data_IF_598552092857
#
_entry.id   IF_598552092857
#
_cell.length_a   1.000
_cell.length_b   1.000
_cell.length_c   1.000
_cell.angle_alpha   90.00
_cell.angle_beta   90.00
_cell.angle_gamma   90.00
#
_symmetry.space_group_name_H-M   'P 1'
#
loop_
_entity.id
_entity.type
_entity.pdbx_description
1 polymer ?
#
# COMPACT_ATOMS: atom_id res chain seq x y z
N UNK A 1 -3.25 -24.46 -28.42
CA UNK A 1 -2.88 -24.68 -26.73
C UNK A 1 -4.27 -24.52 -26.32
N UNK A 2 -5.37 -26.08 -26.25
CA UNK A 2 -6.35 -26.08 -25.65
C UNK A 2 -6.50 -26.04 -24.19
N UNK A 3 -7.27 -26.14 -23.63
CA UNK A 3 -7.70 -25.52 -22.39
C UNK A 3 -6.70 -26.60 -21.11
N UNK A 4 -6.88 -28.11 -21.85
CA UNK A 4 -6.84 -29.41 -21.81
C UNK A 4 -4.90 -29.45 -21.36
N UNK A 5 -4.63 -28.74 -22.19
CA UNK A 5 -3.27 -28.80 -21.75
C UNK A 5 -2.34 -27.88 -20.62
N UNK A 6 -3.49 -26.84 -20.35
CA UNK A 6 -3.22 -25.69 -19.15
C UNK A 6 -3.61 -26.72 -18.15
N UNK A 7 -4.78 -27.80 -18.07
CA UNK A 7 -4.90 -28.04 -16.88
C UNK A 7 -4.08 -29.61 -16.59
N UNK A 8 -3.43 -30.32 -17.92
CA UNK A 8 -2.22 -30.66 -17.46
C UNK A 8 -0.80 -30.64 -17.01
N UNK A 9 -0.57 -28.95 -17.50
CA UNK A 9 0.73 -28.08 -16.84
C UNK A 9 0.33 -28.01 -15.44
N UNK A 10 -0.87 -27.88 -14.87
CA UNK A 10 -1.18 -27.59 -13.31
C UNK A 10 -1.27 -28.79 -12.54
N UNK A 11 -2.06 -30.01 -13.19
CA UNK A 11 -2.19 -31.17 -12.49
C UNK A 11 -1.32 -31.55 -11.76
N UNK A 12 -0.06 -31.67 -13.18
CA UNK A 12 1.41 -32.27 -12.47
C UNK A 12 1.83 -31.44 -11.68
N UNK A 13 2.14 -32.02 -10.56
CA UNK A 13 3.18 -31.63 -9.87
C UNK A 13 4.89 -31.27 -10.07
N UNK A 14 4.71 -30.89 -11.36
CA UNK A 14 6.44 -30.07 -11.91
C UNK A 14 6.20 -29.00 -12.42
N UNK A 15 5.99 -27.98 -11.18
CA UNK A 15 5.75 -26.35 -11.72
C UNK A 15 7.05 -25.91 -10.64
N UNK A 16 8.43 -26.80 -10.95
CA UNK A 16 9.80 -26.31 -10.10
C UNK A 16 10.55 -26.02 -11.70
N UNK A 17 10.37 -26.05 -12.84
CA UNK A 17 11.41 -25.47 -13.91
C UNK A 17 11.43 -24.40 -14.58
N UNK A 18 12.34 -23.39 -15.56
CA UNK A 18 11.96 -22.57 -15.66
C UNK A 18 11.34 -22.37 -17.16
N UNK A 19 11.55 -23.66 -17.73
CA UNK A 19 11.22 -23.79 -18.99
C UNK A 19 9.60 -23.92 -19.35
N UNK A 20 9.02 -24.16 -18.44
CA UNK A 20 7.43 -24.06 -17.99
C UNK A 20 7.06 -22.54 -18.10
N UNK A 21 8.05 -21.80 -17.65
CA UNK A 21 7.57 -20.36 -17.70
C UNK A 21 7.63 -19.48 -19.31
N UNK A 22 8.42 -20.12 -20.29
CA UNK A 22 8.02 -19.70 -21.84
C UNK A 22 7.24 -20.02 -22.25
N UNK A 23 6.64 -21.04 -21.91
CA UNK A 23 5.32 -21.89 -22.23
C UNK A 23 4.17 -21.07 -21.95
N UNK A 24 3.82 -20.96 -20.90
CA UNK A 24 3.10 -19.91 -20.51
C UNK A 24 3.02 -18.80 -20.71
N UNK A 25 4.36 -17.67 -20.63
CA UNK A 25 4.15 -16.90 -21.43
C UNK A 25 3.92 -16.30 -22.60
N UNK A 26 3.85 -17.37 -23.55
CA UNK A 26 3.52 -17.84 -25.26
C UNK A 26 2.35 -17.49 -25.11
N UNK A 27 1.64 -18.37 -23.73
CA UNK A 27 0.26 -18.62 -23.77
C UNK A 27 -0.53 -17.15 -23.71
N UNK A 28 0.03 -16.55 -22.30
CA UNK A 28 -0.20 -15.41 -21.76
C UNK A 28 -0.50 -14.59 -22.98
N UNK A 29 0.15 -14.26 -24.00
CA UNK A 29 0.42 -13.20 -24.85
C UNK A 29 -0.83 -13.49 -25.68
N UNK A 30 -0.90 -14.96 -26.12
CA UNK A 30 -2.55 -15.44 -26.80
C UNK A 30 -3.46 -15.20 -25.76
N UNK A 31 -3.61 -15.10 -24.56
CA UNK A 31 -4.74 -14.83 -23.83
C UNK A 31 -4.62 -13.92 -22.60
N UNK A 32 -4.16 -12.93 -22.56
CA UNK A 32 -3.81 -11.81 -21.78
C UNK A 32 -4.26 -11.46 -20.68
N UNK A 33 -5.99 -12.34 -20.18
CA UNK A 33 -6.82 -12.60 -18.59
C UNK A 33 -6.71 -13.92 -18.11
N UNK A 34 -6.31 -15.11 -18.58
CA UNK A 34 -6.11 -16.11 -18.12
C UNK A 34 -5.92 -16.43 -16.72
N UNK A 35 -6.83 -16.19 -15.68
CA UNK A 35 -6.71 -16.57 -14.29
C UNK A 35 -5.89 -17.71 -13.64
N UNK A 36 -6.06 -18.95 -14.86
CA UNK A 36 -5.63 -20.02 -14.22
C UNK A 36 -4.14 -20.03 -14.67
N UNK A 37 -4.04 -19.39 -15.84
CA UNK A 37 -2.17 -19.02 -16.41
C UNK A 37 -2.03 -18.25 -15.61
N UNK A 38 -1.91 -16.88 -15.26
CA UNK A 38 -1.57 -16.02 -14.15
C UNK A 38 -1.00 -16.63 -12.95
N UNK A 39 -2.10 -17.98 -12.34
CA UNK A 39 -1.87 -18.30 -11.13
C UNK A 39 -0.44 -19.29 -11.07
N UNK A 40 -0.63 -20.13 -12.33
CA UNK A 40 0.39 -21.11 -12.32
C UNK A 40 1.51 -20.52 -12.94
N UNK A 41 1.80 -18.77 -13.64
CA UNK A 41 2.90 -18.61 -13.38
C UNK A 41 3.85 -17.84 -12.69
N UNK A 42 2.66 -17.36 -11.22
CA UNK A 42 3.20 -17.05 -9.93
C UNK A 42 4.03 -18.36 -9.29
N UNK A 43 2.84 -19.08 -9.19
CA UNK A 43 3.53 -20.51 -8.62
C UNK A 43 4.73 -20.53 -9.24
N UNK A 44 5.33 -20.50 -10.34
CA UNK A 44 6.23 -20.58 -10.80
C UNK A 44 7.29 -19.63 -10.58
N UNK A 45 7.32 -18.54 -10.76
CA UNK A 45 7.67 -17.00 -9.99
C UNK A 45 8.18 -17.31 -8.19
N UNK A 46 7.16 -17.78 -7.67
CA UNK A 46 7.78 -17.75 -6.30
C UNK A 46 8.95 -18.94 -5.86
N UNK A 47 8.61 -20.17 -6.92
CA UNK A 47 9.65 -20.96 -6.64
C UNK A 47 10.90 -21.05 -7.04
N UNK A 48 11.07 -20.17 -8.16
CA UNK A 48 12.86 -19.92 -8.86
C UNK A 48 12.97 -18.52 -7.97
N UNK A 49 11.60 -18.00 -6.68
CA UNK A 49 12.46 -16.41 -6.25
C UNK A 49 12.55 -15.62 -7.19
N UNK A 50 11.78 -15.22 -8.20
CA UNK A 50 11.95 -14.50 -8.98
C UNK A 50 11.68 -12.95 -8.48
N UNK A 51 12.35 -11.45 -8.15
CA UNK A 51 12.08 -10.44 -8.37
C UNK A 51 10.72 -10.12 -8.93
N UNK A 52 10.33 -10.41 -9.95
CA UNK A 52 9.57 -9.66 -10.86
C UNK A 52 8.07 -10.25 -10.14
N UNK A 53 8.09 -11.84 -8.58
CA UNK A 53 7.25 -12.45 -7.96
C UNK A 53 6.14 -11.60 -7.53
N UNK A 54 6.17 -10.05 -6.87
CA UNK A 54 6.15 -8.76 -6.57
C UNK A 54 5.18 -8.39 -7.29
N UNK A 55 5.63 -8.07 -8.27
CA UNK A 55 5.07 -6.98 -9.44
C UNK A 55 3.52 -7.82 -9.86
N UNK A 56 3.92 -9.21 -10.29
CA UNK A 56 3.14 -9.83 -10.77
C UNK A 56 2.16 -10.38 -10.36
N UNK A 57 2.28 -10.65 -8.41
CA UNK A 57 1.57 -10.87 -7.47
C UNK A 57 0.27 -10.13 -7.71
N UNK A 58 0.73 -8.71 -7.61
CA UNK A 58 -0.23 -7.60 -7.61
C UNK A 58 -1.31 -7.61 -9.05
N UNK A 59 -0.29 -7.69 -10.02
CA UNK A 59 -1.22 -7.87 -11.31
C UNK A 59 -2.18 -9.06 -11.61
N UNK A 60 -2.03 -10.70 -11.01
CA UNK A 60 -2.71 -11.23 -11.07
C UNK A 60 -3.75 -11.46 -10.08
N UNK A 61 -3.84 -10.85 -8.65
CA UNK A 61 -4.74 -10.46 -7.95
C UNK A 61 -6.16 -9.37 -8.44
N UNK A 62 -5.67 -8.88 -9.61
CA UNK A 62 -6.23 -8.03 -10.22
C UNK A 62 -7.60 -8.81 -10.74
N UNK A 63 -7.10 -9.58 -11.89
CA UNK A 63 -7.92 -10.52 -12.74
C UNK A 63 -8.61 -11.72 -11.87
N UNK A 64 -8.11 -12.99 -11.26
CA UNK A 64 -8.55 -13.75 -10.14
C UNK A 64 -9.80 -13.28 -9.25
N UNK A 65 -10.44 -13.79 -9.61
CA UNK A 65 -11.90 -13.80 -8.78
C UNK A 65 -11.94 -13.59 -7.05
N UNK A 66 -10.79 -14.63 -6.99
CA UNK A 66 -11.28 -14.63 -5.17
C UNK A 66 -9.56 -14.69 -4.74
N UNK A 67 -9.10 -13.44 -4.42
CA UNK A 67 -8.03 -13.68 -3.06
C UNK A 67 -7.96 -14.57 -2.53
N UNK A 68 -9.18 -14.62 -1.60
CA UNK A 68 -8.71 -16.02 -0.84
C UNK A 68 -8.71 -17.55 -1.59
N UNK A 69 -8.80 -17.51 -2.86
CA UNK A 69 -8.19 -18.83 -3.47
C UNK A 69 -6.55 -18.53 -4.06
N UNK A 70 -5.93 -17.62 -4.30
CA UNK A 70 -4.86 -17.61 -4.17
C UNK A 70 -3.95 -17.84 -3.22
N UNK A 71 -4.21 -16.76 -1.83
CA UNK A 71 -3.86 -17.13 -0.76
C UNK A 71 -4.04 -18.60 -0.44
N UNK A 72 -5.11 -19.19 -0.78
CA UNK A 72 -5.08 -20.66 0.26
C UNK A 72 -4.04 -21.73 -1.16
N UNK A 73 -4.36 -21.27 -2.45
CA UNK A 73 -2.46 -22.05 -3.21
C UNK A 73 -1.90 -21.58 -2.39
N UNK A 74 -0.98 -20.51 -3.00
CA UNK A 74 0.49 -20.43 -2.32
C UNK A 74 0.91 -20.56 -1.01
N UNK A 75 -0.25 -20.30 -0.21
CA UNK A 75 0.20 -20.54 1.43
C UNK A 75 -0.14 -22.13 2.18
N UNK A 76 -0.46 -22.96 1.56
CA UNK A 76 -1.25 -24.24 1.61
C UNK A 76 -0.29 -24.58 2.60
N UNK A 77 1.08 -25.28 2.66
CA UNK A 77 2.28 -25.59 3.31
C UNK A 77 2.74 -24.56 4.33
N UNK A 78 2.24 -23.30 4.40
CA UNK A 78 2.98 -22.64 5.72
C UNK A 78 2.12 -22.32 6.85
N UNK A 79 0.60 -23.17 7.09
CA UNK A 79 -0.29 -23.19 7.94
C UNK A 79 0.24 -24.45 9.32
N UNK A 80 1.15 -24.69 9.07
CA UNK A 80 1.90 -25.22 10.44
C UNK A 80 3.07 -24.26 10.70
N UNK A 81 3.02 -23.17 11.07
CA UNK A 81 3.47 -21.75 11.73
C UNK A 81 2.44 -21.91 13.15
N UNK A 82 2.86 -22.88 13.93
CA UNK A 82 2.95 -23.12 15.70
C UNK A 82 3.74 -21.46 15.22
N UNK A 83 2.51 -20.65 16.08
CA UNK A 83 2.98 -19.46 16.85
C UNK A 83 3.24 -19.94 18.24
N UNK A 84 4.53 -20.72 18.43
CA UNK A 84 5.15 -20.68 20.02
C UNK A 84 4.18 -19.53 20.60
N UNK A 85 3.56 -20.03 21.58
CA UNK A 85 3.38 -19.00 22.71
C UNK A 85 4.46 -18.27 23.29
N UNK A 86 4.82 -16.89 22.67
CA UNK A 86 6.23 -16.70 23.33
C UNK A 86 6.27 -16.76 25.33
N UNK A 87 7.31 -17.81 25.36
CA UNK A 87 7.30 -18.52 27.04
C UNK A 87 8.16 -16.81 27.66
N UNK A 88 6.85 -16.09 28.43
CA UNK A 88 6.77 -15.09 29.08
C UNK A 88 5.63 -14.67 29.29
N UNK A 89 4.54 -15.36 29.62
CA UNK A 89 3.32 -15.27 30.59
C UNK A 89 3.88 -16.03 31.81
N UNK A 90 5.08 -15.12 32.84
CA UNK A 90 4.95 -15.54 34.53
C UNK A 90 3.91 -14.73 35.27
N UNK A 91 2.39 -15.03 34.93
CA UNK A 91 1.98 -15.07 35.87
C UNK A 91 0.48 -15.60 35.39
N UNK A 92 -0.19 -16.61 35.85
CA UNK A 92 -1.28 -17.35 35.92
C UNK A 92 -2.77 -16.19 35.86
N UNK A 93 -2.88 -15.38 35.25
CA UNK A 93 -3.77 -14.67 35.38
C UNK A 93 -5.23 -15.92 35.29
N UNK A 94 -6.37 -15.67 35.95
CA UNK A 94 -7.64 -16.33 36.47
C UNK A 94 -8.16 -15.77 35.20
N UNK A 95 -9.06 -16.77 34.52
CA UNK A 95 -10.11 -16.55 33.57
C UNK A 95 -10.83 -15.13 33.54
N UNK A 96 -10.99 -14.49 35.28
CA UNK A 96 -11.91 -13.63 35.62
C UNK A 96 -11.03 -12.40 35.58
N UNK A 97 -10.38 -12.80 35.98
CA UNK A 97 -9.26 -11.21 36.16
C UNK A 97 -8.80 -11.03 34.52
N UNK A 98 -8.84 -12.14 33.58
CA UNK A 98 -8.38 -11.59 32.31
C UNK A 98 -9.68 -10.87 31.63
N UNK A 99 -10.80 -11.39 32.29
CA UNK A 99 -12.47 -10.62 31.29
C UNK A 99 -12.03 -9.21 32.09
N UNK A 100 -11.75 -8.98 33.37
CA UNK A 100 -12.11 -7.56 34.54
C UNK A 100 -11.01 -6.44 33.16
N UNK A 101 -9.78 -7.12 32.85
CA UNK A 101 -8.64 -6.38 32.37
C UNK A 101 -9.49 -6.11 30.75
N UNK A 102 -10.13 -6.82 29.85
CA UNK A 102 -10.48 -6.73 28.77
C UNK A 102 -11.64 -5.54 29.38
N UNK A 103 -12.27 -5.83 30.05
CA UNK A 103 -13.43 -4.42 30.42
C UNK A 103 -12.74 -3.30 30.53
N UNK A 104 -11.65 -2.91 31.39
CA UNK A 104 -10.50 -1.40 31.58
C UNK A 104 -10.20 -1.04 30.02
N UNK A 105 -9.70 -2.29 29.57
CA UNK A 105 -9.11 -1.04 28.34
C UNK A 105 -10.01 -1.19 27.18
N UNK A 106 -11.62 -0.43 27.24
CA UNK A 106 -12.19 -0.01 26.09
C UNK A 106 -11.54 1.10 26.23
N UNK A 107 -10.65 2.19 25.55
CA UNK A 107 -10.32 3.00 24.57
C UNK A 107 -9.52 2.43 23.41
N UNK A 108 -10.12 1.04 22.61
CA UNK A 108 -9.20 0.96 21.58
C UNK A 108 -9.63 2.18 20.65
N UNK A 109 -8.70 3.34 20.14
CA UNK A 109 -9.52 3.92 18.81
C UNK A 109 -9.49 3.31 18.12
N UNK A 110 -10.88 3.34 17.13
CA UNK A 110 -11.13 2.78 16.22
C UNK A 110 -9.83 3.22 15.16
N UNK A 111 -9.44 1.11 14.64
CA UNK A 111 -8.05 1.44 13.67
C UNK A 111 -8.54 2.29 12.78
N UNK A 112 -9.46 2.26 12.36
CA UNK A 112 -10.15 3.66 11.56
C UNK A 112 -11.47 4.07 11.97
N UNK A 113 -11.25 5.69 12.40
CA UNK A 113 -12.12 7.01 12.92
C UNK A 113 -12.40 7.44 11.77
N UNK A 114 -13.59 7.57 11.20
CA UNK A 114 -14.04 7.87 9.49
C UNK A 114 -13.62 9.45 10.27
N UNK A 115 -14.38 10.37 11.54
CA UNK A 115 -14.38 11.88 11.81
C UNK A 115 -12.69 12.32 12.14
N UNK A 116 -11.85 11.29 12.36
CA UNK A 116 -10.67 11.67 12.48
C UNK A 116 -9.80 11.73 11.06
N UNK A 117 -9.65 10.58 10.17
CA UNK A 117 -9.49 10.51 9.07
C UNK A 117 -9.92 11.79 8.17
N UNK A 118 -11.31 12.10 8.31
CA UNK A 118 -11.82 13.59 7.94
C UNK A 118 -10.90 14.91 8.20
N UNK A 119 -11.18 14.84 9.62
CA UNK A 119 -10.23 15.85 10.24
C UNK A 119 -8.62 16.10 9.27
N UNK A 120 -8.01 14.94 9.16
CA UNK A 120 -6.54 15.19 8.56
C UNK A 120 -6.89 15.33 7.58
N UNK A 121 -7.96 15.33 6.64
CA UNK A 121 -8.14 15.60 5.20
C UNK A 121 -8.72 17.01 4.78
N UNK A 122 -8.71 18.09 5.76
CA UNK A 122 -9.10 19.02 6.06
C UNK A 122 -7.85 20.26 6.44
N UNK A 123 -6.78 19.26 6.95
CA UNK A 123 -5.44 19.85 7.31
C UNK A 123 -4.54 20.07 5.67
N UNK A 124 -4.10 20.98 5.73
CA UNK A 124 -3.32 21.27 3.98
C UNK A 124 -1.97 20.29 4.58
N UNK A 125 -1.70 19.65 3.28
CA UNK A 125 0.02 19.18 3.85
C UNK A 125 1.06 20.56 3.70
N UNK A 126 1.73 20.79 4.90
CA UNK A 126 2.98 21.93 4.78
C UNK A 126 4.19 21.22 3.95
N UNK A 127 4.25 19.97 3.28
CA UNK A 127 5.79 19.54 3.21
C UNK A 127 5.25 19.72 1.34
N UNK A 128 4.14 19.88 0.78
CA UNK A 128 3.91 20.15 -0.93
C UNK A 128 4.11 21.79 -0.77
N UNK A 129 4.58 22.90 0.02
CA UNK A 129 4.48 24.01 -0.45
C UNK A 129 5.48 24.17 -1.55
N UNK A 130 4.74 24.83 -2.47
CA UNK A 130 5.82 25.61 -3.92
C UNK A 130 5.33 26.59 -4.27
N UNK A 131 6.50 27.70 -4.66
CA UNK A 131 6.39 28.96 -5.42
C UNK A 131 5.20 29.23 -6.38
N UNK A 132 4.74 28.24 -7.01
CA UNK A 132 3.38 28.35 -7.90
C UNK A 132 2.14 28.38 -7.26
N UNK A 133 1.60 27.14 -5.79
CA UNK A 133 1.05 27.83 -5.18
C UNK A 133 0.83 28.75 -4.58
N UNK A 134 1.86 29.41 -3.59
CA UNK A 134 1.80 30.43 -2.95
C UNK A 134 1.29 31.64 -3.98
N UNK A 135 1.61 31.60 -5.18
CA UNK A 135 0.66 32.57 -6.13
C UNK A 135 -0.55 32.32 -6.94
N UNK A 136 -0.57 31.33 -6.67
CA UNK A 136 -2.59 30.66 -6.79
C UNK A 136 -2.90 31.23 -5.63
N UNK A 137 -2.53 31.02 -4.57
CA UNK A 137 -3.12 31.59 -3.36
C UNK A 137 -3.47 32.90 -2.88
N UNK A 138 -2.38 33.77 -3.59
CA UNK A 138 -2.15 35.13 -3.79
C UNK A 138 -3.36 35.58 -5.13
N UNK A 139 -3.45 35.23 -6.30
CA UNK A 139 -4.27 34.82 -7.20
C UNK A 139 -5.71 34.67 -6.52
N UNK A 140 -5.92 33.91 -6.13
CA UNK A 140 -7.39 33.56 -5.14
C UNK A 140 -7.80 34.55 -4.33
N UNK A 141 -7.33 35.27 -4.12
CA UNK A 141 -6.94 36.68 -2.57
C UNK A 141 -7.21 35.58 -1.37
N UNK A 142 -6.39 34.52 -1.85
CA UNK A 142 -5.93 34.08 0.22
C UNK A 142 -4.66 34.62 0.46
N UNK A 143 -4.66 35.84 0.81
CA UNK A 143 -3.55 36.28 1.13
C UNK A 143 -3.13 35.97 2.65
N UNK A 144 -3.84 35.18 3.39
CA UNK A 144 -3.23 34.69 4.87
C UNK A 144 -2.07 33.68 4.67
N UNK A 145 -3.13 32.43 3.42
CA UNK A 145 -2.51 31.63 3.10
C UNK A 145 -1.39 31.67 2.30
N UNK A 146 -1.46 32.39 1.72
CA UNK A 146 -0.51 32.87 0.39
C UNK A 146 0.77 33.17 1.13
N UNK A 147 0.81 34.12 2.21
CA UNK A 147 1.87 34.79 3.27
C UNK A 147 2.46 33.67 3.90
N UNK A 148 1.85 32.49 4.63
CA UNK A 148 2.02 31.45 5.26
C UNK A 148 2.97 30.22 4.61
N UNK A 149 2.24 30.32 2.89
CA UNK A 149 3.16 30.00 2.34
C UNK A 149 4.95 30.50 1.88
N UNK A 150 4.85 31.74 1.69
CA UNK A 150 6.10 32.20 1.22
C UNK A 150 7.00 32.57 2.49
N UNK A 151 6.71 32.09 3.63
CA UNK A 151 7.01 32.28 4.95
C UNK A 151 7.99 31.02 5.27
N UNK A 152 7.52 29.65 4.83
CA UNK A 152 7.73 28.46 4.34
C UNK A 152 9.15 28.48 3.42
N UNK A 153 8.45 29.13 2.61
CA UNK A 153 9.40 28.86 1.37
C UNK A 153 10.70 29.79 1.36
N UNK A 154 10.55 30.92 2.35
CA UNK A 154 11.93 31.19 3.14
C UNK A 154 13.11 30.90 3.99
N UNK A 155 12.14 29.82 4.90
CA UNK A 155 12.78 28.73 5.58
C UNK A 155 13.35 27.75 4.85
N UNK A 156 12.85 27.65 3.31
CA UNK A 156 13.39 25.96 2.79
C UNK A 156 14.32 26.62 1.65
N UNK A 157 14.21 27.78 1.21
CA UNK A 157 15.50 28.30 0.43
C UNK A 157 15.76 29.59 0.43
N UNK A 158 17.02 29.96 1.60
CA UNK A 158 17.19 31.21 1.83
C UNK A 158 17.49 31.93 0.80
N UNK A 159 18.03 31.32 -0.24
CA UNK A 159 18.90 32.45 -1.20
C UNK A 159 17.79 32.98 -1.76
N UNK A 160 16.52 32.48 -1.81
CA UNK A 160 15.28 33.16 -2.57
C UNK A 160 14.39 34.23 -1.56
N UNK A 161 15.20 34.40 -0.32
CA UNK A 161 14.60 35.26 0.54
C UNK A 161 13.67 36.61 0.17
N UNK A 162 14.63 37.20 -0.52
CA UNK A 162 14.44 38.75 -1.30
C UNK A 162 13.63 38.48 -1.92
N UNK A 163 13.25 37.93 -2.71
CA UNK A 163 11.73 37.29 -3.36
C UNK A 163 10.73 37.36 -2.82
N UNK A 164 10.42 36.41 -2.13
CA UNK A 164 9.38 36.12 -1.43
C UNK A 164 9.37 37.15 -0.35
N UNK A 165 9.92 37.90 0.17
CA UNK A 165 9.44 38.92 1.01
C UNK A 165 9.13 40.25 0.34
N UNK A 166 9.50 40.36 -0.69
CA UNK A 166 9.41 41.56 -1.56
C UNK A 166 7.72 40.84 -2.06
N UNK A 167 7.39 39.75 -2.06
CA UNK A 167 5.97 38.65 -2.50
C UNK A 167 4.70 38.82 -1.07
N UNK A 168 5.46 39.10 -0.18
CA UNK A 168 4.57 39.32 0.87
C UNK A 168 4.70 40.53 1.39
N UNK A 169 5.22 41.27 1.06
CA UNK A 169 5.26 43.16 0.91
C UNK A 169 4.26 43.56 0.16
N UNK A 170 4.13 43.05 -1.07
CA UNK A 170 3.52 43.36 -1.99
C UNK A 170 1.84 43.13 -1.64
N UNK A 171 1.85 41.40 -1.41
CA UNK A 171 0.18 41.19 -0.54
C UNK A 171 -0.59 41.94 0.96
N UNK A 172 0.42 42.53 1.43
CA UNK A 172 0.53 43.01 2.36
C UNK A 172 -0.23 44.61 2.27
N UNK A 173 0.05 45.46 0.95
CA UNK A 173 0.09 46.33 0.76
C UNK A 173 -1.67 46.11 0.00
N UNK A 174 -2.07 45.00 -0.44
CA UNK A 174 -3.28 44.91 -1.54
C UNK A 174 -4.04 44.64 -0.07
N UNK A 175 -3.88 44.02 1.20
CA UNK A 175 -4.76 43.42 2.09
C UNK A 175 -5.27 44.52 2.77
#
# INVERSE_FOLDING_TARGET
MVVEEIFKIIEVEELQNDENLAKIDIFLKKHSFHSTALIARLIILKNIGSVRYTSELKKCALYVQSRKKIFKILFKNKTKVFVEPNQNFNQKLTMLEWIEKIEEKKENPSFFSAIETAKKSLSENDDFITETLANIYKEQGHFDKAIDAFEKLILKFPEKNTLFASQISDINKIK
#
